data_IF_924841209709
#
_entry.id   IF_924841209709
#
_cell.length_a   1.000
_cell.length_b   1.000
_cell.length_c   1.000
_cell.angle_alpha   90.00
_cell.angle_beta   90.00
_cell.angle_gamma   90.00
#
_symmetry.space_group_name_H-M   'P 1'
#
loop_
_entity.id
_entity.type
_entity.pdbx_description
1 polymer ?
#
# COMPACT_ATOMS: atom_id res chain seq x y z
N UNK A 1 -54.05 21.69 -39.69
CA UNK A 1 -53.47 22.91 -39.87
C UNK A 1 -51.94 22.62 -38.60
N UNK A 2 -51.22 21.88 -39.82
CA UNK A 2 -50.21 22.87 -40.64
C UNK A 2 -48.83 22.61 -39.71
N UNK A 3 -47.96 21.56 -40.04
CA UNK A 3 -46.94 21.45 -40.88
C UNK A 3 -45.69 22.21 -41.12
N UNK A 4 -44.68 21.42 -42.00
CA UNK A 4 -43.18 21.74 -42.55
C UNK A 4 -41.80 22.91 -41.14
N UNK A 5 -40.49 22.82 -41.13
CA UNK A 5 -40.48 21.39 -42.21
C UNK A 5 -38.61 21.41 -41.77
N UNK A 6 -37.76 20.88 -41.81
CA UNK A 6 -36.58 20.46 -41.93
C UNK A 6 -35.52 21.71 -43.02
N UNK A 7 -34.45 22.29 -42.76
CA UNK A 7 -33.36 22.74 -43.85
C UNK A 7 -32.24 22.38 -43.00
N UNK A 8 -32.01 21.81 -44.19
CA UNK A 8 -30.37 21.30 -44.74
C UNK A 8 -29.65 22.29 -44.99
N UNK A 9 -28.56 22.76 -44.99
CA UNK A 9 -27.67 22.92 -46.24
C UNK A 9 -26.21 23.19 -45.82
N UNK A 10 -25.37 22.26 -46.48
CA UNK A 10 -23.99 22.30 -46.47
C UNK A 10 -23.36 23.42 -47.39
N UNK A 11 -21.86 24.23 -47.15
CA UNK A 11 -21.70 25.02 -47.61
C UNK A 11 -20.25 24.82 -47.55
N UNK A 12 -19.85 23.96 -49.00
CA UNK A 12 -18.82 24.17 -48.99
C UNK A 12 -18.48 25.53 -50.48
N UNK A 13 -17.25 25.71 -50.63
CA UNK A 13 -16.68 26.15 -52.01
C UNK A 13 -15.21 25.81 -51.68
N UNK A 14 -14.88 26.11 -52.80
CA UNK A 14 -13.20 25.62 -53.35
C UNK A 14 -12.21 26.68 -53.17
N UNK A 15 -10.71 26.18 -53.41
CA UNK A 15 -9.73 26.68 -53.02
C UNK A 15 -8.92 27.33 -53.83
N UNK A 16 -8.25 28.78 -52.96
CA UNK A 16 -7.10 29.63 -53.79
C UNK A 16 -5.88 29.53 -53.37
N UNK A 17 -5.27 29.19 -54.44
CA UNK A 17 -4.04 28.50 -54.55
C UNK A 17 -3.32 30.44 -54.43
N UNK A 18 -1.87 30.66 -53.54
CA UNK A 18 -1.30 31.88 -53.84
C UNK A 18 0.19 31.02 -53.40
N UNK A 19 1.11 31.00 -54.16
CA UNK A 19 2.27 30.50 -54.33
C UNK A 19 3.33 31.75 -53.70
N UNK A 20 4.03 31.62 -52.67
CA UNK A 20 5.24 32.45 -52.25
C UNK A 20 6.66 31.85 -51.58
N UNK A 21 7.06 30.99 -52.39
CA UNK A 21 8.54 30.41 -51.75
C UNK A 21 9.17 31.94 -50.75
N UNK A 22 9.05 31.60 -49.75
CA UNK A 22 9.94 32.38 -48.80
C UNK A 22 10.86 31.23 -48.20
N UNK A 23 12.04 31.15 -48.54
CA UNK A 23 12.69 30.10 -48.29
C UNK A 23 13.83 30.98 -46.95
N UNK A 24 13.23 30.93 -45.85
CA UNK A 24 13.77 31.21 -44.28
C UNK A 24 14.98 30.03 -44.19
N UNK A 25 16.22 30.07 -44.73
CA UNK A 25 17.21 29.27 -44.10
C UNK A 25 17.64 29.86 -42.22
N UNK A 26 16.71 28.55 -41.88
CA UNK A 26 17.17 28.98 -40.12
C UNK A 26 18.79 28.04 -39.81
N UNK A 27 19.54 28.70 -39.89
CA UNK A 27 21.19 28.31 -39.52
C UNK A 27 20.47 27.99 -37.86
N UNK A 28 20.23 27.10 -37.32
CA UNK A 28 20.03 26.21 -35.97
C UNK A 28 21.57 25.54 -35.36
N UNK A 29 22.02 27.01 -34.55
CA UNK A 29 23.34 26.48 -34.03
C UNK A 29 23.26 24.83 -33.34
N UNK A 30 24.19 23.81 -33.69
CA UNK A 30 24.10 22.59 -33.23
C UNK A 30 24.67 23.13 -31.36
N UNK A 31 24.05 23.37 -30.56
CA UNK A 31 24.21 23.13 -29.30
C UNK A 31 24.17 21.40 -28.75
N UNK A 32 25.54 20.99 -28.84
CA UNK A 32 25.92 19.74 -27.89
C UNK A 32 25.40 19.94 -26.60
N UNK A 33 24.18 18.97 -25.95
CA UNK A 33 23.71 18.67 -24.66
C UNK A 33 24.68 17.49 -24.59
N UNK A 34 25.31 17.80 -22.65
CA UNK A 34 26.32 16.56 -22.47
C UNK A 34 25.31 15.22 -22.42
N UNK A 35 25.39 13.86 -22.65
CA UNK A 35 24.79 12.76 -22.62
C UNK A 35 24.98 12.72 -21.00
N UNK A 36 24.17 13.25 -19.96
CA UNK A 36 23.63 12.85 -18.77
C UNK A 36 23.37 11.22 -18.80
N UNK A 37 24.20 10.58 -18.40
CA UNK A 37 23.83 9.03 -17.89
C UNK A 37 23.13 9.04 -16.92
N UNK A 38 22.23 8.94 -16.64
CA UNK A 38 20.79 8.90 -15.33
C UNK A 38 21.60 7.35 -15.60
N UNK A 39 22.32 6.89 -14.30
CA UNK A 39 22.61 5.72 -13.73
C UNK A 39 21.34 5.13 -13.11
N UNK A 40 20.59 3.90 -14.31
CA UNK A 40 19.63 3.27 -14.22
C UNK A 40 19.33 2.51 -12.19
N UNK A 41 18.94 3.54 -11.65
CA UNK A 41 18.85 2.96 -10.24
C UNK A 41 18.43 1.48 -10.34
N UNK A 42 19.15 0.21 -9.88
CA UNK A 42 18.23 -1.17 -9.75
C UNK A 42 16.63 -0.94 -9.32
N UNK A 43 16.05 -1.31 -10.22
CA UNK A 43 14.61 -1.68 -10.13
C UNK A 43 14.71 -3.23 -9.76
N UNK A 44 14.77 -3.76 -9.09
CA UNK A 44 14.80 -4.90 -8.26
C UNK A 44 13.58 -5.26 -8.49
N UNK A 45 12.88 -6.19 -9.69
CA UNK A 45 11.60 -6.93 -10.27
C UNK A 45 11.30 -7.86 -8.79
N UNK A 46 10.82 -7.38 -7.49
CA UNK A 46 11.31 -7.69 -6.34
C UNK A 46 9.17 -8.79 -6.41
N UNK A 47 10.01 -10.27 -6.51
CA UNK A 47 9.04 -11.16 -6.31
C UNK A 47 8.46 -11.48 -4.92
N UNK A 48 7.38 -11.31 -5.28
CA UNK A 48 6.39 -11.48 -3.79
C UNK A 48 7.35 -12.54 -2.57
N UNK A 49 7.40 -11.60 -1.61
CA UNK A 49 7.98 -12.09 -0.59
C UNK A 49 7.53 -13.38 -0.54
N UNK A 50 8.31 -14.63 0.32
CA UNK A 50 8.06 -16.33 0.52
C UNK A 50 8.65 -15.96 1.68
N UNK A 51 8.00 -17.58 2.43
CA UNK A 51 8.75 -18.08 3.64
C UNK A 51 10.10 -19.01 3.79
N UNK A 52 11.12 -18.59 4.50
CA UNK A 52 12.62 -18.51 4.57
C UNK A 52 13.27 -16.86 4.17
N UNK A 53 12.68 -16.01 3.16
CA UNK A 53 13.11 -15.07 2.96
C UNK A 53 12.98 -13.83 4.61
N UNK A 54 13.98 -12.72 4.65
CA UNK A 54 14.50 -12.37 5.26
C UNK A 54 13.18 -11.04 5.02
N UNK A 55 12.83 -10.09 5.99
CA UNK A 55 12.03 -8.95 5.76
C UNK A 55 12.80 -7.81 5.19
N UNK A 56 11.79 -7.45 4.47
CA UNK A 56 12.68 -5.64 3.77
C UNK A 56 12.95 -5.22 5.09
N UNK A 57 13.75 -3.96 4.97
CA UNK A 57 13.83 -3.17 6.22
C UNK A 57 13.01 -1.58 5.62
N UNK A 58 11.92 -1.57 6.61
CA UNK A 58 11.85 -0.25 6.43
C UNK A 58 11.00 0.62 7.55
N UNK A 59 10.55 2.27 7.54
CA UNK A 59 10.63 2.43 8.65
C UNK A 59 8.67 2.85 8.61
N UNK A 60 8.24 2.83 9.84
CA UNK A 60 6.83 2.58 9.81
C UNK A 60 6.53 3.48 10.88
N UNK A 61 5.71 4.82 10.28
CA UNK A 61 5.22 5.81 11.78
C UNK A 61 4.28 5.30 12.52
N UNK A 62 3.69 5.70 13.76
CA UNK A 62 3.03 5.71 14.65
C UNK A 62 2.72 6.90 15.87
N UNK A 63 1.87 6.93 16.74
CA UNK A 63 1.45 7.64 17.74
C UNK A 63 1.80 6.77 18.94
N UNK A 64 2.91 7.62 19.93
CA UNK A 64 2.89 6.64 21.17
C UNK A 64 1.34 7.13 21.81
N UNK A 65 1.45 6.74 23.57
CA UNK A 65 0.26 7.21 24.16
C UNK A 65 0.05 8.80 24.62
N UNK A 66 1.68 9.05 24.55
CA UNK A 66 1.37 11.03 24.85
C UNK A 66 0.90 11.71 23.62
N UNK A 67 1.00 10.83 22.07
CA UNK A 67 0.26 11.97 21.24
C UNK A 67 1.25 12.04 20.42
N UNK A 68 2.71 11.93 20.67
CA UNK A 68 3.75 12.31 19.63
C UNK A 68 3.91 11.09 18.24
N UNK A 69 4.29 11.78 17.22
CA UNK A 69 4.42 11.27 16.43
C UNK A 69 5.62 10.42 16.04
N UNK A 70 6.15 9.07 16.11
CA UNK A 70 6.87 8.34 16.39
C UNK A 70 7.28 7.51 15.19
N UNK A 71 8.89 7.00 14.98
CA UNK A 71 8.73 5.99 13.85
C UNK A 71 9.53 4.54 14.87
N UNK A 72 9.45 3.71 13.67
CA UNK A 72 9.98 2.13 14.04
C UNK A 72 10.25 1.75 13.05
N UNK A 73 11.82 1.15 12.71
CA UNK A 73 11.88 0.28 11.69
C UNK A 73 11.29 -1.67 12.04
N UNK A 74 11.37 -2.29 10.64
CA UNK A 74 10.73 -3.65 10.76
C UNK A 74 11.63 -4.15 11.27
N UNK A 75 13.18 -3.83 11.20
CA UNK A 75 14.33 -4.70 11.97
C UNK A 75 14.27 -4.31 13.46
N UNK A 76 13.91 -3.41 14.23
CA UNK A 76 13.72 -3.02 15.20
C UNK A 76 12.44 -3.80 15.99
N UNK A 77 11.39 -3.69 15.02
CA UNK A 77 9.88 -4.77 15.77
C UNK A 77 10.25 -6.47 15.80
N UNK A 78 11.28 -6.98 15.03
CA UNK A 78 11.44 -8.64 14.71
C UNK A 78 13.16 -9.10 14.88
N UNK A 79 13.89 -7.98 15.30
CA UNK A 79 15.56 -8.31 15.26
C UNK A 79 15.47 -8.95 16.99
N UNK A 80 15.73 -10.43 16.69
CA UNK A 80 15.80 -11.05 18.19
C UNK A 80 14.66 -11.77 18.79
N UNK A 81 13.65 -11.14 17.90
CA UNK A 81 12.16 -11.73 18.26
C UNK A 81 11.39 -12.64 17.35
N UNK A 82 10.11 -13.07 17.96
CA UNK A 82 8.79 -13.82 17.37
C UNK A 82 7.85 -12.71 17.17
N UNK A 83 7.93 -12.27 15.58
CA UNK A 83 6.83 -10.81 15.79
C UNK A 83 5.26 -11.52 14.55
N UNK A 84 4.51 -11.18 14.90
CA UNK A 84 3.39 -11.52 14.25
C UNK A 84 3.33 -10.14 13.07
N UNK A 85 3.44 -10.00 11.96
CA UNK A 85 3.04 -8.61 11.23
C UNK A 85 1.63 -9.29 10.63
N UNK A 86 0.31 -8.36 10.55
CA UNK A 86 -0.64 -8.34 9.45
C UNK A 86 -1.10 -7.43 8.67
N UNK A 87 -1.33 -7.42 7.58
CA UNK A 87 -1.61 -6.13 7.36
C UNK A 87 -2.84 -5.55 6.66
N UNK A 88 -3.98 -4.62 6.24
CA UNK A 88 -4.72 -4.13 6.05
C UNK A 88 -5.22 -3.51 4.95
N UNK A 89 -6.19 -3.76 3.99
CA UNK A 89 -6.43 -2.82 2.97
C UNK A 89 -6.50 -1.20 2.76
N UNK A 90 -7.03 -1.49 4.10
CA UNK A 90 -7.69 0.05 4.87
C UNK A 90 -7.97 0.11 6.26
N UNK A 91 -7.54 1.14 6.86
CA UNK A 91 -8.48 1.12 7.92
C UNK A 91 -10.15 1.74 8.00
N UNK A 92 -10.88 1.64 9.01
CA UNK A 92 -12.39 2.09 8.63
C UNK A 92 -13.00 1.02 7.36
N UNK A 93 -12.37 -0.03 6.89
CA UNK A 93 -12.95 -0.74 6.01
C UNK A 93 -13.56 -1.77 7.05
N UNK A 94 -15.02 -2.40 6.16
CA UNK A 94 -15.69 -3.48 7.15
C UNK A 94 -14.93 -4.61 7.86
N UNK A 95 -14.17 -5.61 7.11
CA UNK A 95 -13.64 -7.08 6.94
C UNK A 95 -12.25 -6.58 8.09
N UNK A 96 -11.79 -5.38 7.96
CA UNK A 96 -10.80 -4.82 8.97
C UNK A 96 -10.83 -4.06 10.05
N UNK A 97 -12.20 -3.34 10.22
CA UNK A 97 -12.61 -3.08 11.25
C UNK A 97 -13.24 -3.78 12.23
N UNK A 98 -14.28 -4.90 11.92
CA UNK A 98 -14.91 -5.71 12.20
C UNK A 98 -14.80 -6.67 12.56
N UNK A 99 -13.50 -7.69 11.70
CA UNK A 99 -12.80 -8.87 12.08
C UNK A 99 -11.27 -9.02 12.53
N UNK A 100 -10.41 -8.47 11.57
CA UNK A 100 -8.99 -8.97 11.19
C UNK A 100 -8.52 -8.03 12.73
N UNK A 101 -8.51 -6.92 12.60
CA UNK A 101 -7.75 -6.33 13.77
C UNK A 101 -8.28 -6.56 14.84
N UNK A 102 -9.82 -6.36 15.24
CA UNK A 102 -10.44 -6.92 16.37
C UNK A 102 -9.93 -8.40 17.27
N UNK A 103 -10.28 -9.51 15.98
CA UNK A 103 -9.64 -10.23 16.64
C UNK A 103 -8.21 -10.38 17.21
N UNK A 104 -7.09 -9.99 16.43
CA UNK A 104 -5.64 -9.89 16.99
C UNK A 104 -5.77 -9.38 18.25
N UNK A 105 -6.14 -8.25 18.51
CA UNK A 105 -6.34 -7.64 19.76
C UNK A 105 -7.38 -8.43 20.78
N UNK A 106 -8.23 -9.56 20.41
CA UNK A 106 -8.68 -10.23 21.69
C UNK A 106 -7.50 -11.45 21.88
N UNK A 107 -6.93 -12.14 20.50
CA UNK A 107 -6.31 -13.31 20.83
C UNK A 107 -4.48 -12.49 21.53
N UNK A 108 -4.26 -11.24 21.49
CA UNK A 108 -3.23 -10.90 21.90
C UNK A 108 -2.39 -11.78 23.11
N UNK A 109 -2.99 -11.32 24.08
CA UNK A 109 -2.45 -12.37 25.25
C UNK A 109 -2.68 -14.21 24.95
N UNK A 110 -3.24 -14.55 24.15
CA UNK A 110 -2.51 -15.74 23.90
C UNK A 110 -1.86 -15.73 22.80
N UNK A 111 -1.54 -15.64 22.24
CA UNK A 111 -0.25 -15.22 21.24
C UNK A 111 0.88 -14.87 21.80
N UNK A 112 0.81 -13.93 22.97
CA UNK A 112 1.88 -13.92 23.47
C UNK A 112 2.48 -14.79 24.80
N UNK A 113 1.52 -15.96 25.35
CA UNK A 113 1.72 -16.74 25.92
C UNK A 113 2.21 -17.93 25.08
N UNK A 114 2.28 -18.06 23.63
CA UNK A 114 2.65 -18.70 23.12
C UNK A 114 4.49 -18.19 22.40
N UNK A 115 4.50 -17.53 23.08
CA UNK A 115 5.77 -16.57 22.99
C UNK A 115 6.03 -15.86 21.80
N UNK A 116 4.85 -15.06 21.09
CA UNK A 116 4.80 -14.32 20.01
C UNK A 116 5.55 -12.47 20.91
N UNK A 117 6.44 -12.52 20.85
CA UNK A 117 7.23 -10.87 21.21
C UNK A 117 6.16 -9.33 20.57
N UNK A 118 5.54 -9.76 19.86
CA UNK A 118 5.25 -8.26 18.61
C UNK A 118 4.26 -8.76 18.00
N UNK A 119 3.14 -8.22 18.20
CA UNK A 119 2.09 -8.37 17.14
C UNK A 119 1.80 -6.52 16.62
N UNK A 120 1.61 -6.73 15.49
CA UNK A 120 1.32 -5.28 14.51
C UNK A 120 0.51 -5.32 13.33
N UNK A 121 0.04 -4.42 13.39
CA UNK A 121 -1.16 -4.56 12.26
C UNK A 121 -0.29 -3.11 11.32
N UNK A 122 -0.39 -3.44 10.03
CA UNK A 122 0.32 -2.41 8.97
C UNK A 122 -1.21 -2.10 8.34
N UNK A 123 -1.20 -0.56 8.18
CA UNK A 123 -1.76 -0.06 6.65
C UNK A 123 -1.31 0.64 5.95
N UNK A 124 -1.65 1.12 4.43
CA UNK A 124 -1.10 2.23 4.24
C UNK A 124 -1.51 3.75 4.25
N UNK A 125 -2.88 3.49 5.12
CA UNK A 125 -3.55 4.82 5.65
C UNK A 125 -1.97 5.77 6.08
N UNK A 126 -1.99 7.05 6.81
CA UNK A 126 -0.96 7.55 7.17
C UNK A 126 -1.68 7.34 8.78
N UNK A 127 -0.65 8.03 9.71
CA UNK A 127 -0.40 7.50 11.20
C UNK A 127 -1.70 8.42 11.89
N UNK A 128 -1.64 9.37 11.56
CA UNK A 128 -3.18 10.13 11.65
C UNK A 128 -4.48 9.56 12.14
N UNK A 129 -4.76 8.95 10.46
CA UNK A 129 -5.63 7.81 9.99
C UNK A 129 -5.63 7.33 11.64
N UNK A 130 -4.36 6.04 11.13
CA UNK A 130 -4.18 4.70 12.08
C UNK A 130 -4.40 5.21 13.38
N UNK A 131 -4.28 6.49 14.10
CA UNK A 131 -4.41 6.81 15.36
C UNK A 131 -5.96 6.81 15.69
N UNK A 132 -6.57 7.59 14.50
CA UNK A 132 -7.94 8.08 14.92
C UNK A 132 -8.83 6.62 14.67
N UNK A 133 -8.14 5.45 13.41
CA UNK A 133 -9.09 4.21 13.97
C UNK A 133 -8.72 3.51 14.89
N UNK A 134 -7.27 3.63 15.68
CA UNK A 134 -7.27 2.95 17.01
C UNK A 134 -8.62 3.29 18.12
N UNK A 135 -8.49 4.83 18.23
CA UNK A 135 -9.30 5.39 18.92
C UNK A 135 -10.75 4.91 18.33
N UNK A 136 -11.39 4.87 17.49
CA UNK A 136 -12.86 4.45 17.11
C UNK A 136 -13.11 3.23 17.21
N UNK A 137 -12.34 2.08 17.23
CA UNK A 137 -12.43 0.76 17.55
C UNK A 137 -12.16 0.87 18.79
N UNK A 138 -11.79 1.84 20.11
CA UNK A 138 -11.33 1.90 21.10
C UNK A 138 -10.60 0.71 21.74
N UNK A 139 -9.51 0.54 20.84
CA UNK A 139 -8.67 -0.18 21.17
C UNK A 139 -7.51 0.22 22.40
N UNK A 140 -7.37 -0.43 23.51
CA UNK A 140 -6.75 0.50 24.37
C UNK A 140 -5.10 0.80 24.34
N UNK A 141 -4.31 1.22 25.09
CA UNK A 141 -3.00 1.30 24.97
C UNK A 141 -2.04 0.35 25.01
N UNK A 142 -2.84 -0.37 25.85
CA UNK A 142 -2.28 -1.60 26.45
C UNK A 142 -2.42 -2.88 25.67
N UNK A 143 -3.31 -3.19 25.09
CA UNK A 143 -3.80 -3.50 23.74
C UNK A 143 -2.97 -4.85 23.12
N UNK A 144 -1.11 -4.71 23.13
CA UNK A 144 -0.05 -5.48 23.02
C UNK A 144 0.03 -5.81 21.57
N UNK A 145 -0.98 -4.66 20.80
CA UNK A 145 -0.87 -4.64 19.24
C UNK A 145 -0.70 -2.87 18.76
N UNK A 146 0.98 -3.56 18.06
CA UNK A 146 1.10 -1.97 17.66
C UNK A 146 0.32 -1.62 16.36
N UNK A 147 -0.13 -0.42 15.79
CA UNK A 147 -0.93 -0.35 14.26
C UNK A 147 -0.25 1.02 14.22
N UNK A 148 0.50 0.23 12.92
CA UNK A 148 1.63 1.43 12.50
C UNK A 148 1.02 1.53 10.95
N UNK A 149 1.81 2.94 10.38
CA UNK A 149 1.55 3.08 8.93
C UNK A 149 2.42 3.12 8.06
N UNK A 150 2.90 2.62 6.81
CA UNK A 150 2.91 2.51 5.83
C UNK A 150 2.37 3.46 4.61
N UNK A 151 2.56 4.98 5.29
CA UNK A 151 1.95 5.89 4.52
C UNK A 151 2.77 6.18 2.87
N UNK A 152 3.80 5.64 2.80
CA UNK A 152 4.59 5.69 1.83
C UNK A 152 4.69 4.49 0.85
N UNK A 153 3.75 2.98 1.12
CA UNK A 153 3.73 1.77 0.82
C UNK A 153 5.10 1.85 0.44
N UNK A 154 6.33 1.57 1.09
CA UNK A 154 7.21 1.38 1.05
C UNK A 154 7.76 0.05 1.32
N UNK A 155 7.33 -0.39 2.67
CA UNK A 155 6.91 -2.03 3.24
C UNK A 155 6.46 -2.77 2.09
N UNK A 156 5.04 -2.62 1.81
CA UNK A 156 4.09 -2.47 1.09
C UNK A 156 4.76 -3.28 -0.41
N UNK A 157 5.51 -2.06 -0.86
CA UNK A 157 6.38 -2.33 -2.46
C UNK A 157 7.82 -3.24 -2.15
N UNK A 158 8.21 -3.51 -1.31
CA UNK A 158 9.42 -4.23 -0.60
C UNK A 158 8.88 -5.77 -0.03
N UNK A 159 7.73 -5.57 0.09
CA UNK A 159 7.36 -7.28 0.48
C UNK A 159 6.80 -7.73 -1.23
N UNK A 160 6.43 -6.69 -2.02
CA UNK A 160 5.95 -7.42 -3.50
C UNK A 160 4.42 -7.51 -3.49
N UNK A 161 3.56 -7.02 -2.32
CA UNK A 161 1.94 -7.52 -1.65
C UNK A 161 1.35 -5.93 -2.12
N UNK A 162 1.68 -5.39 -3.32
CA UNK A 162 0.22 -4.43 -3.67
C UNK A 162 -0.38 -5.06 -4.19
N UNK A 163 -1.73 -4.22 -3.69
CA UNK A 163 -3.14 -4.66 -4.47
C UNK A 163 -3.83 -3.18 -4.98
N UNK A 164 -3.61 -3.08 -6.59
CA UNK A 164 -4.47 -1.97 -7.10
C UNK A 164 -5.54 -2.28 -7.37
N UNK A 165 -6.41 -0.89 -6.95
CA UNK A 165 -7.65 -1.10 -6.46
C UNK A 165 -8.71 0.21 -7.60
N UNK A 166 -7.46 0.71 -7.82
CA UNK A 166 -7.91 1.41 -8.70
C UNK A 166 -9.56 1.77 -10.14
N UNK A 167 -9.32 0.73 -9.93
CA UNK A 167 -10.30 -0.19 -10.94
C UNK A 167 -11.64 0.17 -10.22
N UNK A 168 -12.01 0.15 -9.27
CA UNK A 168 -13.10 -0.25 -8.12
C UNK A 168 -13.41 0.93 -7.71
N UNK A 169 -14.82 1.39 -7.44
CA UNK A 169 -15.84 2.03 -7.60
C UNK A 169 -15.83 2.99 -5.84
N UNK A 170 -15.42 2.20 -5.06
CA UNK A 170 -14.91 2.41 -3.75
C UNK A 170 -13.36 3.65 -3.76
N UNK A 171 -12.81 3.60 -4.95
CA UNK A 171 -12.07 5.00 -5.11
C UNK A 171 -10.79 4.60 -3.81
N UNK A 172 -10.51 3.54 -3.89
CA UNK A 172 -9.28 3.21 -2.78
C UNK A 172 -7.56 3.30 -3.14
N UNK A 173 -7.50 3.53 -4.97
CA UNK A 173 -6.14 3.50 -5.00
C UNK A 173 -5.23 1.91 -5.00
N UNK A 174 -4.14 2.22 -4.64
CA UNK A 174 -3.09 1.23 -4.04
C UNK A 174 -3.16 0.97 -3.16
N UNK A 175 -2.81 -0.06 -2.62
CA UNK A 175 -3.07 -0.93 -1.15
C UNK A 175 -2.30 -1.74 -1.05
N UNK A 176 -1.91 -2.10 0.82
CA UNK A 176 -1.62 -3.83 0.26
C UNK A 176 -2.51 -4.85 0.67
N UNK A 177 -2.46 -5.90 0.29
CA UNK A 177 -3.06 -6.74 0.62
C UNK A 177 -2.76 -7.63 1.81
N UNK A 178 -4.58 -7.70 2.21
CA UNK A 178 -4.12 -9.06 3.21
C UNK A 178 -3.34 -9.98 3.37
N UNK A 179 -2.63 -9.71 4.55
CA UNK A 179 -2.08 -11.07 4.70
C UNK A 179 -1.67 -11.01 6.72
N UNK A 180 -1.61 -12.31 7.02
CA UNK A 180 -0.60 -12.00 7.95
C UNK A 180 0.83 -13.04 8.26
N UNK A 181 1.82 -12.46 9.09
CA UNK A 181 2.86 -13.31 8.95
C UNK A 181 3.92 -13.45 9.93
N UNK A 182 4.46 -14.56 10.17
CA UNK A 182 5.09 -15.21 11.55
C UNK A 182 6.59 -14.73 11.21
N UNK A 183 7.41 -13.75 11.60
CA UNK A 183 8.30 -13.63 11.45
C UNK A 183 9.51 -14.11 12.79
N UNK A 184 10.51 -14.54 12.59
CA UNK A 184 11.77 -15.02 13.39
C UNK A 184 12.74 -14.71 13.55
N UNK A 185 13.40 -13.97 14.14
CA UNK A 185 14.77 -12.94 13.90
C UNK A 185 14.87 -12.38 12.52
N UNK A 186 13.40 -11.49 12.46
CA UNK A 186 12.81 -11.28 10.92
C UNK A 186 13.44 -11.71 9.81
N UNK A 187 13.38 -13.13 10.02
CA UNK A 187 12.75 -14.35 8.63
C UNK A 187 11.53 -14.89 8.84
N UNK A 188 11.13 -14.43 7.51
CA UNK A 188 9.42 -15.21 7.74
C UNK A 188 9.65 -16.33 7.58
N UNK A 189 8.18 -17.18 8.62
CA UNK A 189 8.24 -18.97 9.03
C UNK A 189 6.94 -19.33 8.70
N UNK A 190 6.01 -18.65 8.36
CA UNK A 190 4.26 -18.49 7.78
C UNK A 190 4.45 -17.29 7.36
N UNK A 191 3.88 -17.20 6.33
CA UNK A 191 2.88 -15.93 5.16
C UNK A 191 1.16 -16.99 4.49
N UNK A 192 0.63 -16.21 5.69
CA UNK A 192 -0.36 -16.15 5.20
C UNK A 192 -0.95 -15.09 4.17
N UNK A 193 -1.15 -14.87 3.12
CA UNK A 193 -1.17 -13.85 2.07
C UNK A 193 -2.60 -14.18 1.41
N UNK A 194 -3.38 -13.25 1.45
CA UNK A 194 -4.70 -13.32 1.18
C UNK A 194 -4.78 -13.14 -0.88
N UNK A 195 -6.02 -13.51 -1.47
CA UNK A 195 -6.06 -12.82 -2.80
C UNK A 195 -7.38 -11.55 -2.82
N UNK A 196 -6.71 -10.84 -3.44
CA UNK A 196 -7.75 -10.04 -3.68
C UNK A 196 -8.67 -9.00 -1.85
N UNK A 197 -9.78 -9.20 -1.73
CA UNK A 197 -10.60 -8.61 -0.58
C UNK A 197 -10.30 -9.91 0.12
N UNK A 198 -10.06 -11.39 0.20
CA UNK A 198 -10.58 -11.93 1.08
C UNK A 198 -9.84 -11.79 2.35
N UNK A 199 -10.65 -12.50 3.63
CA UNK A 199 -10.17 -13.52 4.70
C UNK A 199 -10.30 -14.12 5.32
N UNK A 200 -9.47 -15.53 5.18
CA UNK A 200 -9.66 -16.78 5.03
C UNK A 200 -8.89 -17.88 5.81
N UNK A 201 -7.40 -16.86 5.88
CA UNK A 201 -6.29 -17.68 6.93
C UNK A 201 -5.61 -16.98 6.96
N UNK A 202 -5.89 -15.51 7.03
CA UNK A 202 -4.72 -14.27 7.71
C UNK A 202 -5.58 -13.90 9.09
N UNK A 203 -6.49 -15.11 9.70
CA UNK A 203 -6.49 -14.46 10.93
C UNK A 203 -5.67 -15.14 11.98
N UNK A 204 -6.46 -14.41 13.28
CA UNK A 204 -5.76 -14.62 14.45
C UNK A 204 -5.04 -16.13 14.90
N UNK A 205 -6.85 -16.46 15.06
CA UNK A 205 -6.25 -18.29 15.45
C UNK A 205 -5.79 -18.81 13.87
N UNK A 206 -5.74 -18.78 12.79
CA UNK A 206 -4.95 -18.98 11.84
C UNK A 206 -3.37 -18.98 12.39
N UNK A 207 -3.21 -17.89 12.74
CA UNK A 207 -1.65 -17.72 13.72
C UNK A 207 -1.06 -18.15 14.61
N UNK A 208 -2.50 -18.72 15.39
CA UNK A 208 -2.19 -19.63 16.44
C UNK A 208 -1.96 -20.61 16.15
N UNK A 209 -2.50 -21.35 15.32
CA UNK A 209 -2.38 -22.59 14.52
C UNK A 209 -1.27 -22.66 13.84
N UNK A 210 -0.56 -21.93 13.55
CA UNK A 210 0.50 -21.70 13.14
C UNK A 210 1.88 -21.76 13.93
N UNK A 211 1.69 -21.54 15.25
CA UNK A 211 2.32 -21.72 16.57
C UNK A 211 3.30 -22.44 17.59
#
# INVERSE_FOLDING_TARGET
MSAISSISSAFRPRPLGISSTLRFRQCVPSVRLPRRTVGRKLTVSVAAISVGDKLPDATLSYFDPSGELQTVTVSELTKGKKAILFAVPGAFTPTCSQKHLPGFVEKAGELHAKGVDTIVCVSVNDAFVMKAWKEDLKIPDDAQVLLLSDGNMEFTKALGVELDLTDKPVGLGVRSRRYALLADDGVVKVLNLEEGGAFTISSADDMLNAL
#
